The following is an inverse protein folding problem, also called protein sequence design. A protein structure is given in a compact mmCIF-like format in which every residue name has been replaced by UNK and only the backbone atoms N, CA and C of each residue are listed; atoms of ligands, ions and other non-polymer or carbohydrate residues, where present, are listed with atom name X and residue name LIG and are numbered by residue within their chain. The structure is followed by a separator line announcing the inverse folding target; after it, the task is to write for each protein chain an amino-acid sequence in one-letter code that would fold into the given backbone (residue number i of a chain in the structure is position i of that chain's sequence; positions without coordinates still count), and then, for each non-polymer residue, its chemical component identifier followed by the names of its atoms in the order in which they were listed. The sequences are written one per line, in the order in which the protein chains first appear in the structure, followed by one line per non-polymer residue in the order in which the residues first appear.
data_IF_745613986061
#
_entry.id   IF_745613986061
#
_cell.length_a   1.000
_cell.length_b   1.000
_cell.length_c   1.000
_cell.angle_alpha   90.00
_cell.angle_beta   90.00
_cell.angle_gamma   90.00
#
_symmetry.space_group_name_H-M   'P 1'
#
loop_
_entity.id
_entity.type
_entity.pdbx_description
1 polymer ?
#
# COMPACT_ATOMS: atom_id res chain seq x y z
N UNK A 1 -34.28 -14.41 9.55
CA UNK A 1 -34.99 -15.72 8.87
C UNK A 1 -34.15 -16.74 8.59
N UNK A 2 -34.57 -17.96 9.17
CA UNK A 2 -33.90 -19.64 8.91
C UNK A 2 -34.31 -19.76 7.56
N UNK A 3 -33.79 -19.33 5.98
CA UNK A 3 -34.05 -19.50 5.16
C UNK A 3 -34.19 -20.75 4.69
N UNK A 4 -35.51 -21.12 4.05
CA UNK A 4 -36.26 -21.96 3.75
C UNK A 4 -35.33 -23.09 2.68
N UNK A 5 -35.33 -24.11 2.62
CA UNK A 5 -35.33 -25.27 2.05
C UNK A 5 -35.01 -24.78 0.07
N UNK A 6 -36.50 -24.45 0.14
CA UNK A 6 -37.15 -24.24 -1.37
C UNK A 6 -36.28 -22.89 -2.06
N UNK A 7 -35.94 -22.14 -1.25
CA UNK A 7 -35.77 -20.78 -0.83
C UNK A 7 -34.12 -20.54 -1.68
N UNK A 8 -33.09 -21.38 -0.65
CA UNK A 8 -31.72 -21.76 -1.07
C UNK A 8 -31.69 -21.94 -2.59
N UNK A 9 -32.79 -23.23 -2.88
CA UNK A 9 -32.56 -23.95 -4.24
C UNK A 9 -33.19 -23.23 -5.05
N UNK A 10 -34.19 -22.44 -5.35
CA UNK A 10 -34.77 -21.51 -5.82
C UNK A 10 -33.30 -20.40 -6.45
N UNK A 11 -32.92 -19.92 -5.23
CA UNK A 11 -31.60 -18.68 -5.69
C UNK A 11 -30.87 -19.21 -6.07
N UNK A 12 -30.21 -20.80 -5.79
CA UNK A 12 -28.90 -21.53 -6.28
C UNK A 12 -29.30 -22.06 -7.94
N UNK A 13 -30.81 -21.92 -8.18
CA UNK A 13 -31.32 -22.51 -10.14
C UNK A 13 -30.98 -20.71 -10.61
N UNK A 14 -31.82 -19.79 -9.85
CA UNK A 14 -31.24 -18.14 -10.66
C UNK A 14 -30.18 -17.89 -10.23
N UNK A 15 -28.96 -18.41 -9.84
CA UNK A 15 -28.12 -18.22 -10.01
C UNK A 15 -26.58 -18.80 -11.05
N UNK A 16 -27.32 -20.25 -11.42
CA UNK A 16 -26.69 -21.12 -11.68
C UNK A 16 -27.39 -21.69 -12.90
N UNK A 17 -28.10 -21.60 -13.73
CA UNK A 17 -29.49 -21.84 -14.59
C UNK A 17 -28.90 -23.48 -14.90
N UNK A 18 -27.90 -23.72 -15.26
CA UNK A 18 -27.64 -25.48 -15.34
C UNK A 18 -27.56 -26.17 -14.44
N UNK A 19 -28.34 -25.89 -12.90
CA UNK A 19 -28.44 -26.69 -12.26
C UNK A 19 -29.19 -27.47 -12.50
N UNK A 20 -29.28 -28.79 -12.34
CA UNK A 20 -29.96 -30.05 -12.46
C UNK A 20 -29.96 -31.20 -10.98
N UNK A 21 -31.40 -31.35 -10.88
CA UNK A 21 -31.41 -32.99 -9.67
C UNK A 21 -31.14 -34.08 -10.57
N UNK A 22 -30.03 -34.67 -9.91
CA UNK A 22 -29.69 -36.03 -10.60
C UNK A 22 -30.31 -37.06 -9.94
N UNK A 23 -30.17 -37.12 -8.31
CA UNK A 23 -30.85 -37.96 -7.35
C UNK A 23 -31.37 -37.20 -6.12
N UNK A 24 -32.68 -37.68 -6.05
CA UNK A 24 -33.27 -37.39 -4.46
C UNK A 24 -34.40 -38.11 -4.14
N UNK A 25 -33.77 -38.22 -2.54
CA UNK A 25 -33.69 -39.15 -1.95
C UNK A 25 -34.34 -38.69 -0.62
N UNK A 26 -35.16 -39.54 0.43
CA UNK A 26 -35.77 -39.16 1.77
C UNK A 26 -33.87 -38.79 2.53
N UNK A 27 -32.96 -39.32 2.12
CA UNK A 27 -31.76 -39.00 2.93
C UNK A 27 -30.68 -37.78 2.76
N UNK A 28 -30.70 -37.62 1.19
CA UNK A 28 -30.72 -36.32 0.68
C UNK A 28 -30.63 -36.29 -1.13
N UNK A 29 -30.59 -35.38 -1.45
CA UNK A 29 -30.75 -34.51 -2.98
C UNK A 29 -29.01 -33.90 -3.61
N UNK A 30 -29.18 -34.25 -4.42
CA UNK A 30 -27.84 -34.41 -5.04
C UNK A 30 -28.27 -33.60 -6.38
N UNK A 31 -27.72 -32.85 -6.57
CA UNK A 31 -27.47 -31.47 -8.11
C UNK A 31 -26.69 -31.76 -8.42
N UNK A 32 -26.64 -31.57 -9.81
CA UNK A 32 -25.36 -31.11 -10.79
C UNK A 32 -25.47 -30.05 -11.19
N UNK A 33 -24.45 -28.62 -10.95
CA UNK A 33 -24.59 -27.57 -11.16
C UNK A 33 -22.74 -27.97 -12.40
N UNK A 34 -23.98 -26.72 -13.34
CA UNK A 34 -22.52 -26.44 -14.59
C UNK A 34 -22.39 -25.17 -14.38
N UNK A 35 -21.08 -24.69 -14.24
CA UNK A 35 -20.76 -23.20 -14.24
C UNK A 35 -19.57 -22.63 -15.10
N UNK A 36 -19.67 -21.75 -16.07
CA UNK A 36 -18.54 -21.44 -16.56
C UNK A 36 -17.39 -20.45 -15.94
N UNK A 37 -16.44 -20.58 -15.67
CA UNK A 37 -15.34 -20.00 -14.70
C UNK A 37 -14.25 -19.34 -15.00
N UNK A 38 -13.90 -18.01 -15.36
CA UNK A 38 -13.04 -16.88 -15.67
C UNK A 38 -11.99 -17.20 -14.58
N UNK A 39 -10.66 -17.71 -14.79
CA UNK A 39 -9.65 -17.68 -13.87
C UNK A 39 -8.66 -17.28 -14.39
N UNK A 40 -8.47 -16.25 -15.36
CA UNK A 40 -8.19 -15.13 -15.84
C UNK A 40 -8.43 -14.54 -16.84
N UNK A 41 -8.00 -13.08 -17.08
CA UNK A 41 -8.60 -12.28 -18.39
C UNK A 41 -8.76 -13.58 -20.06
N UNK A 42 -7.94 -13.54 -19.76
CA UNK A 42 -7.41 -15.04 -21.33
C UNK A 42 -7.82 -16.41 -20.94
N UNK A 43 -8.14 -16.76 -19.84
CA UNK A 43 -8.56 -18.16 -19.36
C UNK A 43 -9.99 -18.30 -18.81
N UNK A 44 -11.14 -19.06 -19.99
CA UNK A 44 -12.40 -19.26 -19.24
C UNK A 44 -12.22 -20.76 -19.74
N UNK A 45 -12.99 -21.63 -18.75
CA UNK A 45 -13.70 -23.37 -18.64
C UNK A 45 -14.29 -23.99 -17.92
N UNK A 46 -15.22 -24.44 -18.46
CA UNK A 46 -16.40 -24.90 -17.82
C UNK A 46 -16.14 -25.72 -16.39
N UNK A 47 -16.44 -26.11 -15.49
CA UNK A 47 -16.62 -26.95 -14.45
C UNK A 47 -18.20 -27.25 -14.21
N UNK A 48 -18.37 -28.47 -13.43
CA UNK A 48 -19.45 -29.55 -13.57
C UNK A 48 -18.82 -29.96 -11.76
N UNK A 49 -20.00 -29.54 -10.95
CA UNK A 49 -20.11 -29.82 -9.34
C UNK A 49 -20.83 -30.68 -9.00
N UNK A 50 -20.97 -31.76 -8.21
CA UNK A 50 -22.16 -32.50 -7.41
C UNK A 50 -22.11 -31.52 -6.11
N UNK A 51 -23.05 -31.43 -5.64
CA UNK A 51 -23.80 -30.66 -4.24
C UNK A 51 -24.92 -31.76 -4.13
N UNK A 52 -24.27 -31.99 -3.08
CA UNK A 52 -25.16 -33.12 -2.05
C UNK A 52 -25.42 -32.14 -0.89
N UNK A 53 -26.87 -31.77 -0.77
CA UNK A 53 -28.06 -31.60 0.43
C UNK A 53 -27.99 -32.79 1.07
N UNK A 54 -27.83 -32.59 2.16
CA UNK A 54 -28.15 -33.83 3.36
C UNK A 54 -30.02 -33.73 3.73
N UNK A 55 -30.34 -34.65 4.66
CA UNK A 55 -31.65 -33.91 4.96
C UNK A 55 -31.87 -33.18 5.80
N UNK A 56 -31.27 -33.05 6.66
CA UNK A 56 -31.17 -31.66 7.91
C UNK A 56 -30.40 -30.49 7.55
N UNK A 57 -30.23 -30.42 5.83
CA UNK A 57 -30.25 -29.05 5.41
C UNK A 57 -31.47 -27.81 5.69
N UNK A 58 -31.54 -26.75 5.73
CA UNK A 58 -30.11 -25.99 5.76
C UNK A 58 -29.20 -26.04 7.18
N UNK A 59 -29.54 -26.65 8.19
CA UNK A 59 -29.02 -27.17 9.25
C UNK A 59 -27.63 -27.63 9.11
N UNK A 60 -27.49 -28.30 8.55
CA UNK A 60 -26.17 -29.18 8.31
C UNK A 60 -25.61 -28.45 6.70
N UNK A 61 -24.09 -28.59 6.74
CA UNK A 61 -23.49 -27.90 5.89
C UNK A 61 -23.64 -28.97 4.77
N UNK A 62 -23.86 -28.12 2.86
CA UNK A 62 -24.04 -29.06 1.91
C UNK A 62 -22.68 -29.66 1.75
N UNK A 63 -22.34 -30.54 0.50
CA UNK A 63 -21.00 -30.84 0.19
C UNK A 63 -20.63 -30.46 -1.45
N UNK A 64 -19.51 -30.37 -1.40
CA UNK A 64 -19.36 -30.35 -3.28
C UNK A 64 -18.71 -31.44 -3.37
N UNK A 65 -18.62 -31.91 -4.62
CA UNK A 65 -17.93 -32.91 -5.07
C UNK A 65 -17.66 -33.00 -6.59
N UNK A 66 -15.92 -33.46 -6.74
CA UNK A 66 -15.67 -33.42 -8.61
C UNK A 66 -16.44 -34.62 -9.09
N UNK A 67 -17.45 -34.61 -10.25
CA UNK A 67 -18.21 -35.70 -10.73
C UNK A 67 -17.05 -36.69 -11.32
N UNK A 68 -16.49 -36.30 -11.70
CA UNK A 68 -14.90 -37.55 -12.25
C UNK A 68 -14.07 -38.18 -11.62
N UNK A 69 -13.84 -37.27 -10.41
CA UNK A 69 -12.89 -38.52 -9.15
C UNK A 69 -13.78 -38.69 -8.10
N UNK A 70 -15.00 -37.84 -7.93
CA UNK A 70 -15.81 -37.87 -6.41
C UNK A 70 -14.91 -37.12 -5.06
N UNK A 71 -13.71 -36.14 -5.83
CA UNK A 71 -13.24 -35.72 -4.73
C UNK A 71 -13.76 -34.20 -4.01
N UNK A 72 -13.58 -34.67 -2.63
CA UNK A 72 -14.29 -33.44 -1.52
C UNK A 72 -14.07 -31.98 -2.19
N UNK A 73 -14.25 -31.22 -2.23
CA UNK A 73 -14.08 -29.97 -3.02
C UNK A 73 -14.95 -29.14 -1.54
N UNK A 74 -13.91 -28.11 -0.77
CA UNK A 74 -14.03 -27.27 0.21
C UNK A 74 -14.84 -26.11 -0.23
N UNK A 75 -15.88 -25.95 0.80
CA UNK A 75 -16.62 -24.57 0.38
C UNK A 75 -16.91 -23.68 1.06
N UNK A 76 -15.35 -23.79 1.72
CA UNK A 76 -15.04 -22.33 2.42
C UNK A 76 -14.41 -21.38 1.58
N UNK A 77 -14.50 -20.00 1.64
CA UNK A 77 -14.45 -19.13 1.30
C UNK A 77 -12.70 -19.17 0.55
N UNK A 78 -12.25 -18.73 -0.96
CA UNK A 78 -11.15 -19.31 -1.50
C UNK A 78 -10.22 -18.32 -0.93
N UNK A 79 -9.03 -18.89 -1.02
CA UNK A 79 -7.68 -17.80 -0.35
C UNK A 79 -7.51 -17.54 1.17
N UNK A 80 -8.38 -17.83 2.00
CA UNK A 80 -8.06 -17.75 3.38
C UNK A 80 -7.13 -18.31 4.05
N UNK A 81 -6.77 -17.77 5.20
CA UNK A 81 -5.22 -18.39 5.88
C UNK A 81 -5.61 -19.76 6.21
N UNK A 82 -4.92 -20.95 6.23
CA UNK A 82 -5.81 -21.96 6.55
C UNK A 82 -5.97 -22.36 7.88
N UNK A 83 -5.39 -21.91 9.15
CA UNK A 83 -5.83 -21.55 10.43
C UNK A 83 -7.45 -21.53 10.49
N UNK A 84 -7.87 -19.84 9.53
CA UNK A 84 -9.40 -19.81 9.24
C UNK A 84 -9.90 -20.70 8.51
N UNK A 85 -9.44 -21.30 8.02
CA UNK A 85 -10.13 -22.87 7.04
C UNK A 85 -10.58 -23.77 7.72
N UNK A 86 -9.83 -23.76 8.71
CA UNK A 86 -10.00 -24.94 9.79
C UNK A 86 -11.14 -24.78 10.76
N UNK A 87 -11.28 -23.57 11.71
CA UNK A 87 -12.35 -22.40 12.29
C UNK A 87 -13.17 -22.68 11.23
N UNK A 88 -13.41 -22.35 9.85
CA UNK A 88 -14.95 -22.31 9.55
C UNK A 88 -16.06 -23.02 9.43
N UNK A 89 -16.74 -22.95 10.37
CA UNK A 89 -18.25 -23.61 10.32
C UNK A 89 -19.20 -22.79 9.90
N UNK A 90 -20.26 -23.66 9.16
CA UNK A 90 -21.14 -23.78 8.39
C UNK A 90 -22.46 -23.15 9.27
N UNK A 91 -22.77 -22.02 9.03
CA UNK A 91 -24.16 -21.70 10.12
C UNK A 91 -25.47 -20.87 9.33
N UNK A 92 -26.22 -21.32 9.82
CA UNK A 92 -27.54 -20.67 8.81
C UNK A 92 -27.78 -19.51 9.00
N UNK A 93 -27.89 -18.76 9.78
CA UNK A 93 -27.61 -17.40 9.77
C UNK A 93 -26.86 -16.48 9.10
N UNK A 94 -25.66 -17.19 8.29
CA UNK A 94 -24.56 -16.34 8.04
C UNK A 94 -24.18 -16.88 6.36
N UNK A 95 -24.29 -18.26 6.27
CA UNK A 95 -23.90 -18.85 5.22
C UNK A 95 -24.86 -19.12 3.81
N UNK A 96 -24.94 -18.80 2.54
CA UNK A 96 -25.82 -19.46 2.02
C UNK A 96 -25.50 -20.18 0.72
N UNK A 97 -25.95 -21.55 0.05
CA UNK A 97 -25.97 -22.12 -0.80
C UNK A 97 -25.41 -21.86 -1.88
N UNK A 98 -25.84 -20.53 -2.38
CA UNK A 98 -25.31 -20.18 -3.38
C UNK A 98 -23.46 -19.50 -3.52
N UNK A 99 -23.31 -18.94 -2.13
CA UNK A 99 -21.67 -18.87 -1.47
C UNK A 99 -21.29 -20.34 -1.39
N UNK A 100 -21.63 -21.25 -0.84
CA UNK A 100 -21.31 -22.44 -0.56
C UNK A 100 -20.45 -22.71 -2.28
N UNK A 101 -21.53 -22.50 -3.09
CA UNK A 101 -21.41 -23.31 -4.43
C UNK A 101 -20.31 -22.35 -5.17
N UNK A 102 -20.41 -21.20 -5.19
CA UNK A 102 -19.50 -20.48 -5.63
C UNK A 102 -18.07 -20.76 -5.18
N UNK A 103 -17.82 -20.45 -3.78
CA UNK A 103 -16.31 -20.80 -3.47
C UNK A 103 -16.08 -22.14 -3.79
N UNK A 104 -16.70 -23.47 -3.61
CA UNK A 104 -16.30 -24.73 -4.43
C UNK A 104 -16.32 -24.75 -5.32
N UNK A 105 -16.66 -24.21 -6.76
CA UNK A 105 -16.12 -23.57 -7.35
C UNK A 105 -14.63 -22.84 -8.23
N UNK A 106 -14.50 -21.86 -7.18
CA UNK A 106 -12.95 -21.35 -6.76
C UNK A 106 -11.83 -22.06 -6.18
N UNK A 107 -12.31 -23.01 -5.32
CA UNK A 107 -11.26 -23.98 -4.99
C UNK A 107 -11.43 -25.15 -5.95
N UNK A 108 -12.74 -25.75 -6.60
CA UNK A 108 -12.02 -26.58 -7.72
C UNK A 108 -10.94 -25.91 -8.72
N UNK A 109 -11.19 -24.89 -9.18
CA UNK A 109 -10.94 -23.72 -9.93
C UNK A 109 -9.26 -23.59 -9.66
N UNK A 110 -9.16 -23.39 -8.60
CA UNK A 110 -7.75 -23.25 -8.23
C UNK A 110 -6.78 -24.49 -7.56
N UNK A 111 -7.18 -25.72 -7.84
CA UNK A 111 -6.43 -26.60 -7.82
C UNK A 111 -6.42 -27.39 -9.30
N UNK A 112 -6.98 -26.72 -10.29
CA UNK A 112 -6.42 -27.47 -11.75
C UNK A 112 -5.98 -26.17 -12.26
N UNK A 113 -5.66 -24.93 -11.80
CA UNK A 113 -5.54 -23.71 -11.95
C UNK A 113 -5.53 -22.83 -13.76
N UNK A 114 -4.57 -23.12 -14.58
CA UNK A 114 -5.02 -22.55 -15.61
C UNK A 114 -5.06 -24.02 -16.87
N UNK A 115 -5.36 -25.23 -16.34
CA UNK A 115 -5.48 -26.32 -17.20
C UNK A 115 -6.89 -26.67 -16.70
N UNK A 116 -7.49 -27.07 -17.65
CA UNK A 116 -9.16 -26.98 -17.49
C UNK A 116 -9.06 -28.32 -17.92
N UNK A 117 -10.01 -29.38 -16.39
CA UNK A 117 -10.27 -30.54 -15.92
C UNK A 117 -11.11 -31.70 -17.63
N UNK A 118 -10.01 -32.89 -17.61
CA UNK A 118 -10.41 -33.75 -19.01
C UNK A 118 -11.69 -33.93 -18.63
N UNK A 119 -12.95 -33.67 -20.00
CA UNK A 119 -13.72 -34.61 -19.32
C UNK A 119 -13.65 -35.89 -19.55
N UNK A 120 -15.13 -36.85 -19.21
CA UNK A 120 -15.11 -38.08 -19.63
C UNK A 120 -15.51 -38.65 -20.53
N UNK A 121 -15.69 -37.67 -21.43
CA UNK A 121 -15.73 -38.17 -23.24
C UNK A 121 -14.02 -38.16 -23.44
N UNK A 122 -13.36 -37.06 -23.40
CA UNK A 122 -12.11 -37.17 -23.68
C UNK A 122 -11.16 -38.52 -22.88
N UNK A 123 -11.83 -38.61 -21.61
CA UNK A 123 -11.00 -39.91 -20.77
C UNK A 123 -11.27 -41.16 -21.38
N UNK A 124 -12.54 -41.52 -21.70
CA UNK A 124 -13.00 -42.53 -22.17
C UNK A 124 -12.62 -42.95 -23.97
N UNK A 125 -12.74 -41.82 -25.07
CA UNK A 125 -12.12 -41.78 -25.96
C UNK A 125 -10.46 -41.87 -26.11
N UNK A 126 -9.72 -41.67 -25.09
CA UNK A 126 -8.89 -42.06 -24.79
C UNK A 126 -8.18 -43.55 -24.23
N UNK A 127 -8.88 -44.06 -23.44
CA UNK A 127 -9.06 -45.51 -22.98
C UNK A 127 -9.17 -46.67 -24.10
N UNK A 128 -10.26 -45.81 -25.00
CA UNK A 128 -10.99 -47.06 -25.97
C UNK A 128 -10.45 -47.37 -26.98
N UNK A 129 -8.65 -46.15 -27.15
CA UNK A 129 -8.06 -47.09 -28.10
C UNK A 129 -6.63 -47.46 -27.48
N UNK A 130 -7.35 -48.34 -26.42
CA UNK A 130 -5.48 -48.64 -25.37
C UNK A 130 -6.08 -49.89 -25.67
N UNK A 131 -4.81 -51.02 -25.55
CA UNK A 131 -5.07 -52.16 -25.82
C UNK A 131 -6.14 -53.19 -24.15
N UNK A 132 -6.66 -54.14 -24.20
CA UNK A 132 -7.24 -54.90 -23.15
C UNK A 132 -6.35 -55.32 -22.34
N UNK A 133 -4.73 -55.54 -22.70
CA UNK A 133 -3.79 -56.24 -21.85
C UNK A 133 -3.44 -54.89 -20.79
N UNK A 134 -3.10 -53.56 -21.73
CA UNK A 134 -2.97 -52.16 -21.00
C UNK A 134 -3.77 -52.30 -19.57
N UNK A 135 -5.01 -52.27 -20.03
CA UNK A 135 -6.44 -51.87 -19.48
C UNK A 135 -6.01 -52.38 -18.31
N UNK A 136 -6.10 -54.33 -18.14
CA UNK A 136 -5.73 -55.28 -17.12
C UNK A 136 -4.56 -54.57 -16.27
N UNK A 137 -3.49 -54.22 -17.12
CA UNK A 137 -2.48 -54.42 -16.33
C UNK A 137 -2.44 -52.74 -15.54
N UNK A 138 -3.02 -52.36 -15.75
CA UNK A 138 -3.48 -50.45 -15.07
C UNK A 138 -4.41 -50.97 -14.03
N UNK A 139 -5.36 -51.61 -14.32
CA UNK A 139 -6.14 -52.36 -13.02
C UNK A 139 -5.12 -52.69 -11.88
N UNK A 140 -4.50 -53.72 -12.35
CA UNK A 140 -4.00 -54.90 -11.43
C UNK A 140 -2.94 -53.97 -10.34
N UNK A 141 -1.84 -52.83 -11.73
CA UNK A 141 -0.77 -52.39 -11.00
C UNK A 141 -1.05 -50.76 -10.73
N UNK A 142 -0.96 -50.63 -9.25
CA UNK A 142 -1.22 -48.99 -9.21
C UNK A 142 0.04 -48.31 -10.05
N UNK A 143 1.59 -48.83 -9.77
CA UNK A 143 2.70 -48.14 -10.72
C UNK A 143 2.58 -48.06 -12.00
N UNK A 144 1.76 -49.29 -12.70
CA UNK A 144 1.33 -49.11 -14.30
C UNK A 144 0.48 -48.06 -14.25
N UNK A 145 -0.71 -47.63 -13.82
CA UNK A 145 -2.02 -46.56 -13.87
C UNK A 145 -0.91 -45.29 -13.31
N UNK A 146 -0.02 -45.12 -12.51
CA UNK A 146 1.02 -43.75 -12.16
C UNK A 146 1.51 -43.75 -13.66
N UNK A 147 2.90 -44.35 -13.89
CA UNK A 147 3.07 -44.23 -14.98
C UNK A 147 2.31 -43.70 -16.48
N UNK A 148 1.41 -44.31 -16.68
CA UNK A 148 0.20 -44.00 -17.64
C UNK A 148 -0.29 -42.73 -17.48
N UNK A 149 -0.93 -42.14 -16.05
CA UNK A 149 -1.25 -41.09 -15.79
C UNK A 149 -0.19 -39.75 -16.17
N UNK A 150 1.34 -40.19 -15.82
CA UNK A 150 2.24 -39.45 -16.72
C UNK A 150 2.19 -39.17 -18.42
N UNK A 151 1.67 -39.91 -19.10
CA UNK A 151 1.84 -39.94 -20.06
C UNK A 151 0.62 -39.37 -20.95
N UNK A 152 -0.61 -39.00 -19.71
CA UNK A 152 -1.86 -38.43 -20.49
C UNK A 152 -1.51 -36.65 -21.04
N UNK A 153 -2.27 -36.44 -21.97
CA UNK A 153 -1.96 -34.87 -22.12
C UNK A 153 -2.29 -34.17 -21.66
N UNK A 154 -3.70 -34.28 -20.93
CA UNK A 154 -3.54 -33.49 -19.14
C UNK A 154 -2.39 -33.60 -18.66
N UNK A 155 -1.51 -34.55 -18.00
CA UNK A 155 -0.79 -34.08 -17.06
C UNK A 155 0.60 -33.17 -17.83
N UNK A 156 0.92 -33.88 -19.07
CA UNK A 156 1.68 -32.97 -19.86
C UNK A 156 1.64 -31.55 -20.36
N UNK A 157 0.12 -30.89 -20.38
CA UNK A 157 0.03 -29.46 -20.06
C UNK A 157 -0.17 -28.85 -19.17
N UNK A 158 0.23 -29.52 -17.89
CA UNK A 158 0.07 -29.46 -16.38
C UNK A 158 1.09 -28.76 -16.14
N UNK A 159 2.14 -29.78 -16.57
CA UNK A 159 3.67 -29.75 -16.85
C UNK A 159 4.21 -28.67 -17.22
N UNK A 160 3.88 -28.91 -18.33
CA UNK A 160 3.98 -27.58 -19.58
C UNK A 160 4.18 -26.09 -18.94
N UNK A 161 2.30 -25.92 -18.18
CA UNK A 161 2.41 -24.52 -17.62
C UNK A 161 2.76 -24.24 -16.54
N UNK A 162 2.88 -25.93 -15.60
CA UNK A 162 3.74 -25.49 -14.19
C UNK A 162 5.23 -25.12 -14.47
N UNK A 163 5.91 -25.23 -15.76
CA UNK A 163 7.05 -25.07 -15.83
C UNK A 163 7.08 -23.28 -16.37
N UNK A 164 6.75 -22.89 -17.28
CA UNK A 164 5.96 -21.87 -17.66
C UNK A 164 6.40 -20.88 -16.52
N UNK A 165 5.16 -21.36 -15.53
CA UNK A 165 4.94 -20.08 -14.10
C UNK A 165 5.94 -20.37 -13.28
N UNK A 166 6.55 -21.37 -13.40
CA UNK A 166 8.03 -21.12 -12.14
C UNK A 166 9.32 -20.23 -12.74
N UNK A 167 8.90 -20.31 -14.53
CA UNK A 167 10.12 -19.50 -15.45
C UNK A 167 9.70 -17.84 -14.89
N UNK A 168 8.27 -17.87 -14.77
CA UNK A 168 7.96 -16.22 -14.97
C UNK A 168 8.01 -15.55 -12.94
N UNK A 169 8.01 -16.78 -12.02
CA UNK A 169 7.97 -16.69 -11.06
C UNK A 169 9.72 -16.15 -10.78
N UNK A 170 10.15 -16.94 -10.94
CA UNK A 170 11.81 -16.69 -11.17
C UNK A 170 12.26 -15.42 -11.83
N UNK A 171 11.81 -15.05 -13.48
CA UNK A 171 11.76 -13.98 -13.57
C UNK A 171 11.60 -12.47 -12.77
N UNK A 172 9.92 -12.45 -12.14
CA UNK A 172 9.55 -11.70 -11.15
C UNK A 172 10.44 -11.88 -10.21
N UNK A 173 11.03 -12.51 -9.38
CA UNK A 173 12.01 -12.65 -8.27
C UNK A 173 13.28 -11.95 -8.65
N UNK A 174 13.90 -12.31 -9.94
CA UNK A 174 15.43 -11.34 -10.49
C UNK A 174 14.79 -10.23 -10.42
N UNK A 175 14.03 -9.87 -11.18
CA UNK A 175 13.57 -8.29 -10.97
C UNK A 175 13.22 -7.62 -9.47
N UNK A 176 12.75 -7.79 -8.83
CA UNK A 176 12.17 -7.65 -7.45
C UNK A 176 13.75 -7.33 -7.21
N UNK A 177 14.69 -8.50 -7.04
CA UNK A 177 15.79 -8.24 -6.41
C UNK A 177 16.68 -7.21 -6.80
N UNK A 178 16.22 -6.70 -8.15
CA UNK A 178 17.48 -5.59 -8.85
C UNK A 178 16.60 -4.42 -8.37
N UNK A 179 14.86 -4.00 -8.28
CA UNK A 179 14.34 -3.13 -8.17
C UNK A 179 14.32 -2.61 -6.65
N UNK A 180 14.99 -4.00 -5.60
CA UNK A 180 15.34 -4.13 -4.24
C UNK A 180 16.85 -2.68 -3.79
N UNK A 181 17.25 -3.69 -4.68
CA UNK A 181 18.80 -2.88 -5.15
C UNK A 181 18.93 -1.37 -5.40
N UNK A 182 18.16 -0.97 -6.08
CA UNK A 182 17.92 0.39 -6.78
C UNK A 182 17.11 1.54 -6.09
N UNK A 183 16.21 0.98 -5.28
CA UNK A 183 15.51 1.25 -4.07
C UNK A 183 16.49 1.89 -2.80
N UNK A 184 17.09 0.90 -2.09
CA UNK A 184 18.13 1.39 -1.57
C UNK A 184 19.17 2.11 -2.23
N UNK A 185 19.64 2.03 -2.99
CA UNK A 185 20.39 3.33 -3.65
C UNK A 185 20.04 4.66 -3.64
N UNK A 186 18.98 4.58 -4.46
CA UNK A 186 18.28 6.05 -4.12
C UNK A 186 17.77 6.40 -2.42
N UNK A 187 17.60 5.62 -1.38
CA UNK A 187 17.20 5.74 0.04
C UNK A 187 18.56 6.18 0.16
N UNK A 188 19.65 5.63 -0.23
CA UNK A 188 21.26 5.92 0.63
C UNK A 188 21.35 7.70 -0.75
N UNK A 189 20.98 8.12 -1.44
CA UNK A 189 21.25 9.56 -2.05
C UNK A 189 20.28 10.19 -1.11
N UNK A 190 18.98 9.94 -1.25
CA UNK A 190 18.32 10.85 -0.23
C UNK A 190 18.59 11.10 1.04
N UNK A 191 18.82 10.56 1.65
CA UNK A 191 19.82 10.82 2.89
C UNK A 191 20.47 11.50 2.75
N UNK A 192 21.67 11.76 1.73
CA UNK A 192 22.70 12.29 1.72
C UNK A 192 22.28 13.52 1.31
N UNK A 193 21.46 13.85 0.48
CA UNK A 193 21.34 14.84 -0.08
C UNK A 193 20.00 15.77 1.38
N UNK A 194 19.02 14.97 1.85
CA UNK A 194 19.00 15.75 3.26
C UNK A 194 19.73 16.08 4.46
N UNK A 195 21.04 15.50 4.61
CA UNK A 195 21.98 15.88 5.37
C UNK A 195 23.38 17.01 5.04
N UNK A 196 23.37 16.99 3.65
CA UNK A 196 23.31 18.21 2.91
C UNK A 196 22.95 19.70 2.75
N UNK A 197 21.75 19.12 2.98
CA UNK A 197 20.46 20.19 3.43
C UNK A 197 20.72 20.70 4.67
N UNK A 198 20.52 19.70 5.21
CA UNK A 198 20.42 20.18 7.10
C UNK A 198 21.87 20.86 6.92
N UNK A 199 22.82 20.52 6.95
CA UNK A 199 24.30 21.19 7.14
C UNK A 199 24.27 22.88 6.28
N UNK A 200 23.49 22.55 5.34
CA UNK A 200 23.24 24.55 4.77
C UNK A 200 22.35 25.19 4.95
N UNK A 201 21.32 24.78 5.77
CA UNK A 201 20.32 25.25 6.82
C UNK A 201 20.78 25.78 7.70
N UNK A 202 22.06 24.66 8.52
CA UNK A 202 22.70 25.34 10.07
C UNK A 202 23.85 26.32 9.54
N UNK A 203 24.07 26.17 8.26
CA UNK A 203 25.12 27.69 8.24
C UNK A 203 24.29 28.50 7.78
N UNK A 204 23.13 28.39 6.82
CA UNK A 204 22.52 29.62 6.75
C UNK A 204 21.65 29.88 8.30
N UNK A 205 21.43 29.57 9.55
CA UNK A 205 21.39 29.59 10.43
C UNK A 205 22.13 30.65 11.45
N UNK A 206 23.72 29.84 11.01
CA UNK A 206 24.62 30.44 11.92
C UNK A 206 24.92 32.12 11.51
N UNK A 207 24.99 32.05 10.46
CA UNK A 207 25.11 33.28 9.11
C UNK A 207 23.94 34.71 10.00
N UNK A 208 22.97 33.79 9.87
CA UNK A 208 21.39 34.33 10.10
C UNK A 208 21.80 35.39 11.74
N UNK A 209 22.65 34.47 13.08
CA UNK A 209 22.65 34.74 14.03
C UNK A 209 24.13 35.59 14.26
N UNK A 210 24.27 36.36 12.99
CA UNK A 210 25.20 37.59 13.24
C UNK A 210 24.48 38.81 13.28
N UNK A 211 25.28 39.29 14.92
CA UNK A 211 24.83 40.84 14.90
C UNK A 211 24.71 41.67 13.54
N UNK A 212 25.76 41.97 13.17
CA UNK A 212 25.65 42.59 11.80
C UNK A 212 24.65 42.37 10.71
N UNK A 213 24.50 41.04 10.28
CA UNK A 213 22.82 40.59 9.69
C UNK A 213 21.83 40.65 10.13
N UNK A 214 21.69 40.36 11.52
CA UNK A 214 20.69 40.79 12.24
C UNK A 214 20.43 42.18 12.24
N UNK A 215 21.14 43.43 12.54
CA UNK A 215 21.03 44.42 12.65
C UNK A 215 20.89 45.57 11.20
N UNK A 216 21.67 44.87 9.74
CA UNK A 216 20.99 45.50 8.70
C UNK A 216 19.98 44.61 7.78
N UNK A 217 20.27 43.25 8.17
CA UNK A 217 19.05 42.23 7.64
C UNK A 217 17.67 42.63 6.90
N UNK A 218 16.95 43.32 7.50
CA UNK A 218 15.96 43.90 7.61
C UNK A 218 16.14 45.77 7.86
N UNK A 219 14.98 46.21 6.87
CA UNK A 219 14.87 47.81 6.72
C UNK A 219 14.32 48.30 8.05
N UNK A 220 13.57 47.45 8.90
CA UNK A 220 12.88 47.62 9.99
C UNK A 220 14.30 47.39 11.26
N UNK A 221 14.99 46.44 10.91
CA UNK A 221 16.26 46.06 11.86
C UNK A 221 17.26 46.90 12.38
N UNK A 222 17.33 47.96 10.82
CA UNK A 222 18.42 48.80 10.10
C UNK A 222 17.91 50.33 11.03
N UNK A 223 16.43 50.92 11.02
CA UNK A 223 15.96 51.44 11.15
C UNK A 223 15.75 51.74 13.13
N UNK A 224 15.53 50.33 13.96
CA UNK A 224 15.87 50.34 15.18
C UNK A 224 17.11 50.24 15.78
N UNK A 225 18.09 49.51 15.05
CA UNK A 225 19.14 49.75 15.29
C UNK A 225 19.99 51.62 15.39
N UNK A 226 19.75 51.93 14.08
CA UNK A 226 19.85 54.04 14.23
C UNK A 226 18.91 54.62 15.41
N UNK A 227 17.83 53.85 15.63
CA UNK A 227 16.91 54.43 16.93
C UNK A 227 17.66 54.49 17.85
N UNK A 228 18.61 53.30 18.18
CA UNK A 228 18.66 52.85 19.70
C UNK A 228 19.61 53.48 20.07
N UNK A 229 20.81 53.75 18.42
CA UNK A 229 22.24 54.46 18.74
C UNK A 229 21.85 56.23 18.80
N UNK A 230 20.83 56.58 18.21
CA UNK A 230 20.42 57.81 18.45
C UNK A 230 20.32 58.20 19.95
N UNK A 231 18.83 57.08 20.76
CA UNK A 231 18.87 56.73 22.05
C UNK A 231 20.31 57.17 22.54
N UNK A 232 21.16 56.16 22.42
CA UNK A 232 22.42 56.26 23.25
C UNK A 232 23.45 57.58 23.20
N UNK A 233 23.58 58.32 22.02
CA UNK A 233 24.45 59.20 21.67
C UNK A 233 23.42 60.36 22.51
N UNK A 234 22.12 60.76 22.73
CA UNK A 234 21.25 61.56 23.13
C UNK A 234 21.38 61.60 25.03
N UNK A 235 21.84 60.44 25.13
CA UNK A 235 21.86 60.22 26.77
C UNK A 235 23.51 60.70 27.12
N UNK A 236 24.31 60.18 25.94
CA UNK A 236 25.76 60.36 25.84
C UNK A 236 25.78 62.14 25.69
N UNK A 237 25.33 62.68 25.04
CA UNK A 237 25.14 64.24 24.75
C UNK A 237 24.68 64.79 26.15
N UNK A 238 23.62 64.47 27.15
CA UNK A 238 23.07 64.92 28.27
C UNK A 238 23.79 64.88 29.09
N UNK A 239 24.72 64.02 29.39
CA UNK A 239 25.68 63.66 29.99
C UNK A 239 27.22 64.77 30.61
N UNK A 240 27.67 64.64 28.48
CA UNK A 240 28.37 65.87 28.49
C UNK A 240 27.63 66.91 28.76
N UNK A 241 26.62 67.23 28.33
CA UNK A 241 26.32 68.63 28.32
C UNK A 241 25.86 69.39 30.11
N UNK A 242 25.53 67.93 31.21
CA UNK A 242 25.69 68.04 32.54
C UNK A 242 27.00 68.27 33.20
N UNK A 243 27.98 67.44 32.55
CA UNK A 243 29.56 67.75 32.73
C UNK A 243 30.19 69.42 32.73
N UNK A 244 29.84 69.87 31.70
CA UNK A 244 29.96 71.39 30.79
C UNK A 244 29.54 72.18 31.52
N UNK A 245 28.44 71.90 31.80
CA UNK A 245 27.63 72.49 33.02
C UNK A 245 27.87 73.06 34.06
N UNK A 246 28.72 71.65 34.79
CA UNK A 246 29.07 71.55 35.80
C UNK A 246 30.29 72.56 35.83
N UNK A 247 31.05 72.06 34.99
CA UNK A 247 32.45 72.89 34.82
C UNK A 247 32.79 74.58 34.54
N UNK A 248 31.53 74.99 34.13
CA UNK A 248 31.31 76.73 34.01
C UNK A 248 31.62 77.33 34.88
N UNK A 249 31.25 76.82 36.54
CA UNK A 249 31.42 76.81 37.51
C UNK A 249 32.80 76.88 38.34
N UNK A 250 33.74 75.99 37.47
CA UNK A 250 34.75 75.76 38.52
C UNK A 250 35.96 76.33 37.38
N UNK A 251 36.22 76.01 36.18
CA UNK A 251 36.73 76.29 35.32
C UNK A 251 36.72 76.75 33.58
N UNK A 252 36.91 78.02 33.23
CA UNK A 252 36.62 77.84 32.07
C UNK A 252 36.97 77.50 30.76
N UNK A 253 38.32 76.87 31.20
CA UNK A 253 39.04 76.33 29.87
C UNK A 253 38.37 74.61 29.65
N UNK A 254 37.83 73.91 30.72
CA UNK A 254 37.63 72.58 30.55
C UNK A 254 35.68 72.64 30.25
N UNK A 255 35.00 74.11 30.26
CA UNK A 255 33.91 74.26 29.92
C UNK A 255 34.27 74.27 28.11
N UNK A 256 34.75 75.23 27.80
CA UNK A 256 34.93 75.36 26.03
C UNK A 256 35.59 74.00 25.64
N UNK A 257 36.36 73.35 26.44
CA UNK A 257 36.33 71.67 25.41
C UNK A 257 35.37 71.04 25.38
N UNK A 258 34.47 70.84 26.21
CA UNK A 258 33.52 70.19 26.89
C UNK A 258 32.37 70.68 26.02
N UNK A 259 32.03 72.21 25.66
CA UNK A 259 31.03 72.87 24.78
C UNK A 259 31.34 72.08 23.50
N UNK A 260 32.48 72.43 23.26
CA UNK A 260 32.93 72.06 21.34
C UNK A 260 32.59 70.41 21.18
N UNK A 261 32.60 69.46 22.28
CA UNK A 261 32.69 68.32 22.43
C UNK A 261 31.36 67.89 22.13
N UNK A 262 30.82 68.87 22.83
CA UNK A 262 28.95 68.37 22.98
C UNK A 262 28.25 68.52 21.57
N UNK A 263 29.06 70.00 20.97
CA UNK A 263 28.42 70.52 19.92
C UNK A 263 29.12 69.35 18.62
N UNK A 264 30.21 68.88 18.45
CA UNK A 264 30.52 67.27 17.68
C UNK A 264 29.40 66.59 17.95
N UNK A 265 29.34 66.38 19.26
CA UNK A 265 28.40 64.71 19.00
C UNK A 265 26.94 65.05 18.62
N UNK A 266 26.83 66.08 19.70
CA UNK A 266 25.12 66.63 19.02
C UNK A 266 24.86 66.91 17.52
N UNK A 267 26.10 67.39 16.57
CA UNK A 267 25.58 67.59 15.39
C UNK A 267 25.81 66.33 14.98
N UNK A 268 26.50 65.19 15.33
CA UNK A 268 26.73 64.27 14.21
C UNK A 268 25.56 63.12 14.60
N UNK A 269 24.80 63.18 16.40
CA UNK A 269 23.47 62.71 16.54
C UNK A 269 22.44 63.10 15.54
N UNK A 270 22.04 64.20 15.00
CA UNK A 270 21.53 65.01 14.70
C UNK A 270 21.59 64.78 13.05
N UNK A 271 22.82 64.67 12.49
CA UNK A 271 22.93 63.95 11.36
C UNK A 271 22.48 62.87 10.86
N UNK A 272 22.50 61.68 11.84
CA UNK A 272 22.39 60.13 11.95
C UNK A 272 20.76 60.18 12.22
N UNK A 273 20.21 61.00 12.74
CA UNK A 273 18.42 60.85 13.01
C UNK A 273 17.99 60.94 12.09
N UNK A 274 18.28 62.00 11.06
CA UNK A 274 17.99 62.53 9.67
C UNK A 274 17.93 61.56 8.46
N UNK A 275 19.41 60.96 8.71
CA UNK A 275 20.00 59.76 7.55
C UNK A 275 18.29 58.74 7.94
N UNK A 276 18.26 58.36 9.21
CA UNK A 276 17.35 57.22 9.81
C UNK A 276 15.70 57.73 9.26
N UNK A 277 15.40 59.02 9.62
CA UNK A 277 13.85 59.63 9.08
C UNK A 277 14.10 59.38 7.60
N UNK A 278 15.16 60.01 6.81
CA UNK A 278 15.03 59.90 5.10
C UNK A 278 15.05 58.25 4.94
N UNK A 279 15.86 57.30 5.70
CA UNK A 279 15.95 56.02 4.78
C UNK A 279 14.39 55.48 5.41
N UNK A 280 13.62 55.38 6.63
CA UNK A 280 12.32 55.09 6.75
C UNK A 280 11.26 56.12 5.50
N UNK A 281 11.60 57.04 5.22
CA UNK A 281 10.67 57.53 4.42
C UNK A 281 10.66 56.85 2.86
N UNK A 282 11.82 56.58 2.82
CA UNK A 282 12.38 55.67 1.44
C UNK A 282 11.78 54.29 1.28
N UNK A 283 11.77 53.56 2.66
CA UNK A 283 11.04 52.11 2.93
C UNK A 283 9.67 52.43 2.66
N UNK A 284 8.52 53.41 3.38
CA UNK A 284 7.58 53.45 3.48
C UNK A 284 7.33 53.39 2.08
N UNK A 285 7.73 54.09 0.96
CA UNK A 285 7.38 54.79 -0.74
C UNK A 285 7.73 53.38 -1.46
N UNK A 286 7.73 52.22 -1.14
CA UNK A 286 8.66 51.35 -1.96
C UNK A 286 7.53 50.11 -2.24
#
# INVERSE_FOLDING_TARGET
MPQDRSEQLEELRRQFPSTSVVTESAQETVLKVDHALRISPTIEYALSLYVTLPSSFPKAAPKATMPYCCHNVPITPPNINPSEAMAYQWSVATSTLVEAVRNAFQNAADCWGPVEPPSLHSVTLQLSGETDRLLRDLVINPNCLDAYCYQLPIVKLMRKVSRQTMSEIERVANENTTLRNEVETLEAKVKGLQQRIGEQVSQLQQLGQNPLLTSVGTPEALIKTLEDDVRKMSRDCMVLGKRAMDAYKVDKGDFQDLLDQYKAQSKEMHMLDLKRISYRAQCTAS
#
